data_IF_607312087215
#
_entry.id   IF_607312087215
#
_cell.length_a   1.000
_cell.length_b   1.000
_cell.length_c   1.000
_cell.angle_alpha   90.00
_cell.angle_beta   90.00
_cell.angle_gamma   90.00
#
_symmetry.space_group_name_H-M   'P 1'
#
loop_
_entity.id
_entity.type
_entity.pdbx_description
1 polymer ?
#
# COMPACT_ATOMS: atom_id res chain seq x y z
N UNK A 1 -0.07 21.74 -0.67
CA UNK A 1 1.64 21.64 -1.03
C UNK A 1 2.34 20.34 -0.86
N UNK A 2 2.26 19.22 0.34
CA UNK A 2 2.81 18.17 0.10
C UNK A 2 2.28 17.09 -0.45
N UNK A 3 1.01 17.21 -0.03
CA UNK A 3 0.16 16.18 -0.97
C UNK A 3 0.39 16.40 -2.49
N UNK A 4 0.12 17.38 -3.06
CA UNK A 4 0.10 17.81 -4.49
C UNK A 4 1.82 17.39 -5.14
N UNK A 5 2.92 17.74 -4.40
CA UNK A 5 4.06 17.30 -4.53
C UNK A 5 4.17 15.73 -4.60
N UNK A 6 3.43 15.10 -4.09
CA UNK A 6 3.81 13.72 -3.97
C UNK A 6 3.05 13.51 -5.25
N UNK A 7 1.66 13.56 -5.78
CA UNK A 7 1.10 13.19 -6.62
C UNK A 7 1.80 13.43 -7.99
N UNK A 8 2.29 14.92 -8.32
CA UNK A 8 2.92 15.15 -9.17
C UNK A 8 4.47 14.50 -9.54
N UNK A 9 5.30 14.94 -8.82
CA UNK A 9 6.73 13.88 -8.38
C UNK A 9 6.94 12.93 -8.28
N UNK A 10 6.05 12.35 -6.98
CA UNK A 10 6.51 10.76 -6.25
C UNK A 10 5.63 9.54 -7.48
N UNK A 11 3.67 9.88 -7.30
CA UNK A 11 3.20 9.36 -8.25
C UNK A 11 3.84 8.62 -9.25
N UNK A 12 4.24 9.52 -10.34
CA UNK A 12 4.80 9.15 -11.76
C UNK A 12 5.97 8.38 -11.78
N UNK A 13 6.38 8.31 -10.95
CA UNK A 13 8.08 7.67 -11.12
C UNK A 13 7.93 5.93 -10.30
N UNK A 14 8.88 5.28 -11.18
CA UNK A 14 8.11 3.80 -11.49
C UNK A 14 9.88 3.26 -11.02
N UNK A 15 11.18 3.63 -10.85
CA UNK A 15 12.08 3.57 -10.14
C UNK A 15 12.28 3.43 -8.79
N UNK A 16 11.68 3.33 -7.61
CA UNK A 16 11.48 3.19 -6.39
C UNK A 16 9.34 2.58 -5.47
N UNK A 17 9.70 1.83 -4.60
CA UNK A 17 9.08 1.28 -3.61
C UNK A 17 8.35 2.90 -3.14
N UNK A 18 6.93 2.84 -3.38
CA UNK A 18 6.08 4.42 -2.66
C UNK A 18 4.66 4.04 -2.05
N UNK A 19 4.94 4.46 -0.66
CA UNK A 19 3.54 4.43 -0.11
C UNK A 19 3.08 6.01 0.27
N UNK A 20 1.80 6.24 0.35
CA UNK A 20 1.42 7.22 0.92
C UNK A 20 0.67 6.50 2.02
N UNK A 21 0.57 7.04 3.33
CA UNK A 21 0.02 6.85 4.42
C UNK A 21 -1.27 7.83 4.80
N UNK A 22 -2.14 8.02 4.82
CA UNK A 22 -3.36 8.90 5.40
C UNK A 22 -3.84 8.36 6.97
N UNK A 23 -3.50 9.20 7.71
CA UNK A 23 -4.10 8.65 9.18
C UNK A 23 -5.20 10.03 9.47
N UNK A 24 -6.17 9.63 10.39
CA UNK A 24 -7.73 10.96 10.44
C UNK A 24 -8.71 10.30 10.88
N UNK A 25 -9.41 10.86 11.68
CA UNK A 25 -10.59 10.03 12.05
C UNK A 25 -11.76 9.34 10.67
N UNK A 26 -12.52 8.83 10.91
CA UNK A 26 -13.40 8.36 10.18
C UNK A 26 -14.13 9.75 9.47
N UNK A 27 -14.73 10.42 8.03
CA UNK A 27 -15.28 11.37 7.72
C UNK A 27 -14.53 12.59 7.45
N UNK A 28 -13.19 12.36 7.82
CA UNK A 28 -12.17 13.57 7.32
C UNK A 28 -11.59 13.72 5.81
N UNK A 29 -12.96 12.95 4.58
CA UNK A 29 -12.40 12.83 3.58
C UNK A 29 -11.22 12.26 2.95
N UNK A 30 -10.75 11.22 3.50
CA UNK A 30 -9.58 10.44 2.91
C UNK A 30 -9.75 9.34 1.75
N UNK A 31 -10.86 9.16 1.97
CA UNK A 31 -11.71 8.34 0.85
C UNK A 31 -11.67 8.90 -0.26
N UNK A 32 -12.50 10.54 -0.26
CA UNK A 32 -13.02 11.28 -1.32
C UNK A 32 -11.40 11.61 -1.78
N UNK A 33 -10.72 11.95 -1.30
CA UNK A 33 -9.39 12.76 -1.33
C UNK A 33 -8.77 11.64 -2.50
N UNK A 34 -8.52 10.19 -1.67
CA UNK A 34 -7.59 9.36 -2.15
C UNK A 34 -8.25 8.77 -3.94
N UNK A 35 -9.69 8.88 -4.12
CA UNK A 35 -10.34 8.61 -4.83
C UNK A 35 -10.22 9.73 -5.63
N UNK A 36 -10.04 10.96 -5.85
CA UNK A 36 -10.39 12.13 -6.47
C UNK A 36 -8.78 12.06 -7.13
N UNK A 37 -7.57 11.52 -7.19
CA UNK A 37 -6.33 11.13 -7.85
C UNK A 37 -6.74 10.58 -9.11
N UNK A 38 -6.45 11.79 -10.16
CA UNK A 38 -6.47 10.88 -11.45
C UNK A 38 -5.94 9.72 -11.85
N UNK A 39 -6.87 9.00 -13.05
CA UNK A 39 -6.38 7.44 -13.30
C UNK A 39 -7.36 6.71 -12.82
N UNK A 40 -7.39 5.24 -13.23
CA UNK A 40 -7.57 4.18 -12.64
C UNK A 40 -6.86 3.49 -11.21
N UNK A 41 -7.89 3.76 -10.18
CA UNK A 41 -7.00 2.65 -9.26
C UNK A 41 -7.84 1.43 -9.08
N UNK A 42 -7.06 0.43 -8.09
CA UNK A 42 -7.24 -0.77 -7.34
C UNK A 42 -7.88 0.16 -5.61
N UNK A 43 -9.09 -0.55 -5.33
CA UNK A 43 -9.39 -0.37 -3.96
C UNK A 43 -10.08 -1.16 -3.59
N UNK A 44 -9.33 -1.11 -2.34
CA UNK A 44 -9.87 -2.65 -1.70
C UNK A 44 -10.06 -1.97 0.32
N UNK A 45 -11.04 -2.10 0.19
CA UNK A 45 -11.91 -1.99 1.56
C UNK A 45 -11.97 -2.93 2.88
N UNK A 46 -11.19 -3.10 3.79
CA UNK A 46 -11.48 -3.97 4.69
C UNK A 46 -10.33 -5.46 4.28
N UNK A 47 -10.93 -6.37 3.29
CA UNK A 47 -10.27 -7.41 2.86
C UNK A 47 -9.48 -6.92 1.65
N UNK A 48 -8.42 -7.46 0.95
CA UNK A 48 -7.90 -7.47 0.20
C UNK A 48 -8.25 -8.67 -1.23
N UNK A 49 -8.29 -8.78 -2.54
CA UNK A 49 -8.28 -9.97 -2.83
C UNK A 49 -7.29 -9.77 -4.07
N UNK A 50 -6.92 -10.61 -4.82
CA UNK A 50 -6.43 -10.81 -6.41
C UNK A 50 -7.24 -11.10 -7.44
N UNK A 51 -8.51 -11.49 -6.71
CA UNK A 51 -9.31 -11.43 -8.01
C UNK A 51 -10.20 -9.85 -8.84
N UNK A 52 -10.08 -8.82 -7.58
CA UNK A 52 -9.95 -7.59 -8.05
C UNK A 52 -8.71 -6.64 -8.62
N UNK A 53 -7.87 -7.11 -8.32
CA UNK A 53 -6.35 -6.64 -8.88
C UNK A 53 -6.11 -6.19 -10.35
N UNK A 54 -6.05 -4.76 -10.78
CA UNK A 54 -6.26 -4.70 -11.76
C UNK A 54 -4.58 -4.39 -11.79
N UNK A 55 -3.47 -5.27 -12.89
CA UNK A 55 -2.47 -4.84 -13.04
C UNK A 55 -2.48 -3.04 -14.11
N UNK A 56 -3.15 -3.02 -14.50
CA UNK A 56 -3.45 -1.68 -15.47
C UNK A 56 -3.57 -0.41 -14.49
N UNK A 57 -3.75 -0.41 -13.17
CA UNK A 57 -4.39 0.61 -12.48
C UNK A 57 -3.05 1.36 -11.94
N UNK A 58 -3.50 2.67 -12.29
CA UNK A 58 -2.03 3.77 -11.79
C UNK A 58 -1.06 3.56 -10.27
N UNK A 59 -2.16 2.92 -9.18
CA UNK A 59 -2.30 3.33 -8.05
C UNK A 59 -3.23 2.38 -7.16
N UNK A 60 -2.58 2.07 -6.00
CA UNK A 60 -3.86 1.03 -5.24
C UNK A 60 -3.96 1.57 -4.06
N UNK A 61 -5.55 1.77 -3.40
CA UNK A 61 -5.88 2.10 -2.26
C UNK A 61 -5.92 0.93 -1.35
N UNK A 62 -5.52 1.54 0.44
CA UNK A 62 -5.86 -0.19 0.86
C UNK A 62 -6.70 0.96 1.99
N UNK A 63 -7.60 0.64 2.09
CA UNK A 63 -8.55 1.34 3.45
C UNK A 63 -9.26 0.19 4.40
N UNK A 64 -8.78 0.38 6.00
CA UNK A 64 -8.77 -0.14 6.82
C UNK A 64 -8.87 -1.50 6.67
N UNK A 65 -7.94 -2.23 5.42
CA UNK A 65 -7.70 -3.40 5.42
C UNK A 65 -6.68 -3.75 6.65
N UNK A 66 -7.47 -5.31 7.02
CA UNK A 66 -6.54 -5.51 8.39
C UNK A 66 -5.02 -6.50 8.16
N UNK A 67 -4.35 -5.76 8.86
CA UNK A 67 -2.90 -6.81 8.85
C UNK A 67 -2.74 -7.91 8.69
N UNK A 68 -3.49 -8.48 9.85
CA UNK A 68 -3.35 -9.71 10.43
C UNK A 68 -4.02 -10.71 8.94
N UNK A 69 -4.90 -10.45 7.96
CA UNK A 69 -5.29 -10.68 6.85
C UNK A 69 -4.21 -11.31 6.17
N UNK A 70 -3.15 -9.95 5.93
CA UNK A 70 -2.11 -10.41 5.14
C UNK A 70 -0.85 -11.60 5.89
N UNK A 71 -1.36 -12.27 7.52
CA UNK A 71 -0.32 -12.95 7.36
C UNK A 71 -0.91 -14.50 7.90
N UNK A 72 -2.08 -14.37 7.17
CA UNK A 72 -2.54 -15.95 6.71
C UNK A 72 -2.35 -16.50 5.92
N UNK A 73 -1.81 -17.40 5.82
CA UNK A 73 -2.01 -18.25 4.39
C UNK A 73 -2.21 -17.86 3.26
N UNK A 74 -2.08 -17.64 2.15
CA UNK A 74 -2.76 -17.32 1.06
C UNK A 74 -2.47 -15.73 0.40
N UNK A 75 -2.22 -14.75 1.42
CA UNK A 75 -2.25 -13.33 0.91
C UNK A 75 -0.66 -12.60 0.56
N UNK A 76 -0.28 -12.49 -0.07
CA UNK A 76 1.04 -11.92 -0.47
C UNK A 76 1.49 -10.83 0.57
N UNK A 77 2.90 -10.73 1.13
CA UNK A 77 3.20 -9.93 2.24
C UNK A 77 2.75 -8.56 1.64
N UNK A 78 2.65 -8.31 2.44
CA UNK A 78 2.22 -6.76 2.74
C UNK A 78 2.50 -5.78 2.54
N UNK A 79 4.24 -6.13 2.53
CA UNK A 79 5.59 -5.80 2.36
C UNK A 79 5.87 -5.29 0.84
N UNK A 80 5.36 -6.47 0.28
CA UNK A 80 5.33 -6.78 -1.63
C UNK A 80 4.83 -5.55 -2.13
N UNK A 81 3.09 -5.35 -1.24
CA UNK A 81 1.99 -4.76 -1.85
C UNK A 81 2.56 -3.23 -1.70
N UNK A 82 3.25 -2.84 -1.01
CA UNK A 82 3.85 -0.86 -0.55
C UNK A 82 4.95 -0.94 -1.46
N UNK A 83 5.83 -1.52 -1.88
CA UNK A 83 7.32 -1.71 -2.27
C UNK A 83 7.39 -2.13 -3.73
N UNK A 84 6.06 -2.22 -4.14
CA UNK A 84 5.93 -2.24 -5.91
C UNK A 84 6.84 -3.60 -6.19
N UNK A 85 7.03 -4.43 -5.45
CA UNK A 85 7.93 -5.38 -5.64
C UNK A 85 8.35 -6.45 -6.57
N UNK A 86 7.32 -6.17 -8.34
CA UNK A 86 6.89 -6.66 -9.74
C UNK A 86 6.34 -8.13 -9.17
N UNK A 87 6.53 -8.66 -9.52
CA UNK A 87 5.75 -10.37 -8.99
C UNK A 87 5.82 -10.97 -8.20
N UNK A 88 4.43 -11.13 -7.93
CA UNK A 88 4.07 -11.18 -6.19
C UNK A 88 3.02 -12.90 -6.24
N UNK A 89 3.63 -13.41 -5.70
CA UNK A 89 2.64 -14.85 -5.63
C UNK A 89 1.81 -14.91 -4.86
N UNK A 90 0.60 -14.88 -5.08
CA UNK A 90 -0.91 -15.15 -4.62
C UNK A 90 -1.65 -16.36 -4.32
N UNK A 91 -2.46 -16.67 -3.76
CA UNK A 91 -2.90 -17.84 -3.55
C UNK A 91 -4.50 -17.88 -3.71
N UNK A 92 -5.12 -17.39 -4.19
CA UNK A 92 -6.30 -17.93 -4.63
C UNK A 92 -6.85 -17.83 -6.01
N UNK A 93 -7.15 -18.75 -6.90
CA UNK A 93 -8.16 -19.06 -7.61
C UNK A 93 -8.21 -20.54 -8.11
N UNK A 94 -8.79 -21.34 -7.91
CA UNK A 94 -8.76 -22.86 -7.74
C UNK A 94 -7.72 -23.59 -7.22
N UNK A 95 -6.73 -23.25 -6.16
CA UNK A 95 -5.81 -24.38 -5.30
C UNK A 95 -3.99 -24.20 -6.53
N UNK A 96 -4.16 -23.18 -7.14
CA UNK A 96 -3.67 -22.65 -7.97
C UNK A 96 -2.49 -21.41 -7.91
N UNK A 97 -1.30 -21.42 -7.22
CA UNK A 97 -0.61 -19.93 -7.55
C UNK A 97 -0.62 -19.29 -8.31
N UNK A 98 -1.45 -17.87 -8.38
CA UNK A 98 -1.25 -17.29 -9.30
C UNK A 98 -0.71 -16.31 -9.31
N UNK A 99 0.27 -15.40 -10.02
CA UNK A 99 1.36 -14.37 -9.95
C UNK A 99 0.68 -12.95 -10.29
N UNK A 100 0.33 -12.06 -9.16
CA UNK A 100 0.42 -10.67 -10.05
C UNK A 100 1.57 -9.49 -9.52
N UNK A 101 1.51 -8.51 -10.79
CA UNK A 101 2.40 -7.48 -11.17
C UNK A 101 2.35 -6.51 -10.37
N UNK A 102 2.63 -6.53 -8.99
CA UNK A 102 2.46 -5.29 -8.04
C UNK A 102 3.81 -4.22 -8.39
N UNK A 103 3.66 -2.91 -9.46
CA UNK A 103 3.99 -1.77 -9.93
C UNK A 103 3.68 -0.88 -9.45
N UNK A 104 2.48 -0.55 -8.78
CA UNK A 104 1.79 0.32 -8.79
C UNK A 104 2.32 0.83 -6.92
N UNK A 105 2.36 2.60 -7.32
CA UNK A 105 2.44 3.12 -5.81
C UNK A 105 1.02 2.56 -4.92
N UNK A 106 1.43 2.53 -3.72
CA UNK A 106 0.32 2.24 -2.47
C UNK A 106 -0.52 3.31 -1.92
N UNK A 107 -1.52 3.60 -1.41
CA UNK A 107 -2.22 4.22 -1.03
C UNK A 107 -3.22 3.93 0.21
N UNK A 108 -2.57 4.24 1.67
CA UNK A 108 -2.95 3.62 2.50
C UNK A 108 -3.75 4.31 3.55
N UNK A 109 -4.92 4.36 3.85
CA UNK A 109 -6.15 5.19 4.78
C UNK A 109 -6.83 4.35 6.12
N UNK A 110 -5.95 4.93 7.15
CA UNK A 110 -6.15 4.35 8.61
C UNK A 110 -6.98 5.46 9.41
N UNK A 111 -7.90 4.57 10.45
CA UNK A 111 -8.31 5.39 11.15
C UNK A 111 -7.31 5.68 12.41
N UNK A 112 -7.85 6.65 13.61
CA UNK A 112 -7.00 6.31 14.77
C UNK A 112 -7.57 5.54 15.61
N UNK A 113 -6.59 4.81 16.26
CA UNK A 113 -6.97 3.62 16.75
C UNK A 113 -7.57 2.05 16.30
N UNK A 114 -7.46 2.40 15.10
CA UNK A 114 -8.09 1.23 14.45
C UNK A 114 -6.70 0.20 14.11
N UNK A 115 -5.62 0.69 14.43
CA UNK A 115 -4.34 0.07 13.94
C UNK A 115 -2.95 0.29 14.75
N UNK A 116 -2.97 0.71 15.32
CA UNK A 116 -1.71 1.70 16.25
C UNK A 116 -0.49 0.45 16.23
N UNK A 117 -1.24 -0.88 16.40
CA UNK A 117 -0.12 -1.90 16.37
C UNK A 117 0.56 -1.96 15.15
N UNK A 118 0.23 -1.80 14.06
CA UNK A 118 0.47 -1.68 12.56
C UNK A 118 1.20 -0.56 11.95
N UNK A 119 1.05 0.54 12.87
CA UNK A 119 2.01 2.18 11.77
C UNK A 119 3.34 1.47 13.06
N UNK A 120 3.57 0.68 14.47
CA UNK A 120 4.84 1.12 14.50
C UNK A 120 5.53 0.17 14.20
N UNK A 121 4.88 -1.17 13.33
CA UNK A 121 5.88 -2.30 12.30
C UNK A 121 6.03 -1.63 11.38
N UNK A 122 5.90 -0.59 10.83
CA UNK A 122 5.92 0.10 9.35
C UNK A 122 6.90 1.19 9.80
N UNK A 123 6.68 1.63 11.02
CA UNK A 123 7.74 2.74 11.16
C UNK A 123 9.08 2.41 11.81
N UNK A 124 9.30 0.57 12.30
CA UNK A 124 10.56 0.25 13.12
C UNK A 124 11.57 0.11 11.96
N UNK A 125 11.08 0.19 11.04
CA UNK A 125 12.15 -0.61 9.51
C UNK A 125 12.68 0.35 9.18
N UNK A 126 12.58 1.88 10.01
CA UNK A 126 13.35 2.83 9.42
C UNK A 126 14.23 3.60 10.61
N UNK A 127 14.88 2.94 11.48
CA UNK A 127 15.36 3.37 12.44
C UNK A 127 16.49 2.33 11.69
N UNK A 128 17.56 3.27 11.29
CA UNK A 128 18.74 2.74 11.20
C UNK A 128 19.68 1.59 11.48
N UNK A 129 19.46 0.51 11.23
CA UNK A 129 20.47 -0.32 11.18
C UNK A 129 21.08 -1.10 9.61
N UNK A 130 22.03 -0.41 9.23
CA UNK A 130 22.57 -0.70 8.08
C UNK A 130 23.10 -2.16 7.51
N UNK A 131 21.99 -2.82 7.61
CA UNK A 131 22.62 -4.18 6.81
C UNK A 131 22.82 -4.33 5.39
N UNK A 132 23.50 -3.88 4.59
CA UNK A 132 23.82 -4.33 3.40
C UNK A 132 22.46 -5.57 2.58
N UNK A 133 21.86 -5.18 2.13
CA UNK A 133 21.10 -5.69 0.61
C UNK A 133 20.52 -4.50 0.14
N UNK A 134 21.05 -4.55 -1.34
CA UNK A 134 21.01 -3.35 -2.01
C UNK A 134 19.54 -3.01 -2.56
N UNK A 135 18.75 -4.10 -2.28
CA UNK A 135 17.23 -3.99 -2.75
C UNK A 135 15.80 -3.37 -2.12
N UNK A 136 14.89 -2.54 -1.96
CA UNK A 136 13.83 -1.91 -0.95
C UNK A 136 13.92 -1.07 -0.07
N UNK A 137 14.45 0.13 -0.23
CA UNK A 137 13.98 1.04 0.73
C UNK A 137 12.37 1.55 0.15
N UNK A 138 11.41 1.45 1.28
CA UNK A 138 10.46 1.67 1.08
C UNK A 138 10.13 3.42 1.79
N UNK A 139 9.67 4.19 0.55
CA UNK A 139 9.41 5.54 1.12
C UNK A 139 8.31 5.26 1.25
N UNK A 140 7.76 5.97 2.74
CA UNK A 140 6.32 5.94 3.54
C UNK A 140 6.29 7.76 3.70
N UNK A 141 5.54 7.82 3.12
CA UNK A 141 5.20 9.33 3.63
C UNK A 141 3.78 9.69 4.67
N UNK A 142 4.24 9.93 5.61
CA UNK A 142 2.96 10.12 6.61
C UNK A 142 2.55 11.37 6.85
N UNK A 143 1.21 11.10 6.63
CA UNK A 143 0.49 12.43 6.84
C UNK A 143 -0.64 12.37 7.53
N UNK A 144 -0.96 13.18 8.95
CA UNK A 144 -1.96 13.11 9.98
C UNK A 144 -2.85 14.31 9.57
N UNK A 145 -4.33 14.13 9.44
CA UNK A 145 -5.42 14.87 8.92
C UNK A 145 -6.36 15.58 10.02
#
# INVERSE_FOLDING_TARGET
QFVDRWIQEELPRQSQAKCLILIGPASTGKTSFAKSIPGLNNYFSDVWSSDHFNPYARYTIYENVSWNNFERRGYPDKKLLFTQSGLVDTVYNRGYPTKINVCQPAIVLLNPGSSEGSLNRITSTNESQGINDDFWSLHAYIYRL
#
